data_IF_394866878875
#
_entry.id   IF_394866878875
#
_cell.length_a   1.000
_cell.length_b   1.000
_cell.length_c   1.000
_cell.angle_alpha   90.00
_cell.angle_beta   90.00
_cell.angle_gamma   90.00
#
_symmetry.space_group_name_H-M   'P 1'
#
loop_
_entity.id
_entity.type
_entity.pdbx_description
1 polymer ?
#
# COMPACT_ATOMS: atom_id res chain seq x y z
N UNK A 1 -13.95 11.10 33.41
CA UNK A 1 -13.70 10.40 34.08
C UNK A 1 -13.60 8.69 34.25
N UNK A 2 -12.29 8.94 34.14
CA UNK A 2 -11.78 7.32 34.29
C UNK A 2 -11.92 6.07 33.34
N UNK A 3 -11.50 5.90 32.45
CA UNK A 3 -11.34 4.52 31.96
C UNK A 3 -9.56 4.31 32.00
N UNK A 4 -9.14 3.15 32.95
CA UNK A 4 -8.38 3.02 32.99
C UNK A 4 -7.17 2.17 31.86
N UNK A 5 -6.02 2.58 31.49
CA UNK A 5 -5.39 2.31 30.88
C UNK A 5 -4.86 0.80 31.30
N UNK A 6 -5.34 -0.33 30.08
CA UNK A 6 -4.42 -1.55 30.09
C UNK A 6 -3.53 -1.45 29.41
N UNK A 7 -2.42 -1.93 30.28
CA UNK A 7 -1.01 -2.02 29.97
C UNK A 7 -0.94 -2.89 29.06
N UNK A 8 -1.07 -2.28 28.16
CA UNK A 8 -1.03 -3.59 26.38
C UNK A 8 0.38 -3.69 26.57
N UNK A 9 1.56 -5.34 27.02
CA UNK A 9 2.54 -5.43 26.83
C UNK A 9 3.06 -4.60 25.42
N UNK A 10 3.95 -3.64 25.63
CA UNK A 10 4.95 -2.80 24.56
C UNK A 10 5.20 -3.95 23.21
N UNK A 11 5.83 -5.55 23.87
CA UNK A 11 6.16 -6.35 22.76
C UNK A 11 4.82 -6.60 21.78
N UNK A 12 3.66 -6.57 22.43
CA UNK A 12 2.71 -6.89 21.59
C UNK A 12 2.51 -5.70 20.23
N UNK A 13 2.78 -4.43 20.33
CA UNK A 13 2.72 -3.10 19.70
C UNK A 13 3.70 -3.00 18.77
N UNK A 14 4.94 -3.93 18.78
CA UNK A 14 6.10 -3.36 18.51
C UNK A 14 6.92 -4.28 17.61
N UNK A 15 6.40 -4.82 16.58
CA UNK A 15 7.60 -6.12 15.67
C UNK A 15 8.61 -5.04 15.31
N UNK A 16 10.01 -5.54 15.33
CA UNK A 16 10.55 -4.77 15.40
C UNK A 16 11.02 -4.95 13.47
N UNK A 17 11.14 -3.74 12.71
CA UNK A 17 11.52 -3.47 11.60
C UNK A 17 13.33 -4.11 11.18
N UNK A 18 13.53 -5.12 10.47
CA UNK A 18 14.28 -5.88 10.17
C UNK A 18 15.97 -4.90 9.73
N UNK A 19 15.71 -3.25 10.04
CA UNK A 19 16.23 -2.36 9.60
C UNK A 19 16.84 -1.32 10.31
N UNK A 20 17.03 -1.76 11.69
CA UNK A 20 17.30 -0.41 12.56
C UNK A 20 18.28 -1.21 13.22
N UNK A 21 19.79 -1.32 13.32
CA UNK A 21 20.80 -1.30 14.13
C UNK A 21 20.47 0.00 15.45
N UNK A 22 20.35 -0.53 16.60
CA UNK A 22 21.44 -0.21 17.62
C UNK A 22 20.91 -0.74 18.74
N UNK A 23 22.58 -0.71 19.73
CA UNK A 23 22.85 -1.17 20.46
C UNK A 23 22.32 -1.12 21.74
N UNK A 24 21.33 -2.40 22.32
CA UNK A 24 21.09 -2.40 23.56
C UNK A 24 20.61 -4.31 23.72
N UNK A 25 21.53 -4.88 24.74
CA UNK A 25 21.02 -6.22 25.06
C UNK A 25 19.65 -6.69 25.13
N UNK A 26 19.21 -7.37 23.85
CA UNK A 26 18.73 -8.16 23.67
C UNK A 26 18.67 -9.57 22.74
N UNK A 27 18.51 -10.48 23.04
CA UNK A 27 19.59 -11.66 22.26
C UNK A 27 18.69 -11.57 20.97
N UNK A 28 20.40 -11.33 20.33
CA UNK A 28 20.47 -10.88 18.80
C UNK A 28 19.66 -11.80 17.46
N UNK A 29 18.42 -11.63 16.58
CA UNK A 29 18.23 -11.78 15.81
C UNK A 29 19.30 -12.04 14.83
N UNK A 30 19.70 -13.41 14.34
CA UNK A 30 20.41 -13.00 13.16
C UNK A 30 20.14 -12.41 11.91
N UNK A 31 21.66 -11.27 11.81
CA UNK A 31 21.80 -10.30 10.54
C UNK A 31 21.24 -11.15 9.63
N UNK A 32 20.12 -10.99 8.82
CA UNK A 32 19.24 -10.91 7.76
C UNK A 32 18.18 -11.70 7.73
N UNK A 33 16.94 -11.89 8.83
CA UNK A 33 15.62 -12.45 8.64
C UNK A 33 14.71 -11.08 8.92
N UNK A 34 14.38 -10.73 7.42
CA UNK A 34 12.96 -10.08 7.29
C UNK A 34 11.91 -11.26 8.08
N UNK A 35 11.01 -10.13 8.58
CA UNK A 35 9.55 -10.97 9.43
C UNK A 35 9.14 -11.68 7.99
N UNK A 36 8.31 -13.00 8.12
CA UNK A 36 7.60 -13.18 7.30
C UNK A 36 6.56 -12.92 7.23
N UNK A 37 6.00 -12.35 6.15
CA UNK A 37 4.07 -11.88 5.51
C UNK A 37 3.24 -13.03 5.75
N UNK A 38 2.28 -12.76 6.42
CA UNK A 38 1.44 -13.55 5.81
C UNK A 38 0.52 -13.29 5.07
N UNK A 39 -0.23 -13.82 4.13
CA UNK A 39 -0.84 -13.87 2.62
C UNK A 39 -2.50 -14.84 3.02
N UNK A 40 -2.99 -13.82 2.73
CA UNK A 40 -4.30 -14.76 3.01
C UNK A 40 -5.03 -14.34 1.83
N UNK A 41 -5.87 -15.18 1.36
CA UNK A 41 -7.18 -15.07 0.23
C UNK A 41 -8.29 -14.04 0.99
N UNK A 42 -8.73 -13.27 0.48
CA UNK A 42 -9.77 -12.02 0.89
C UNK A 42 -9.30 -11.00 2.09
N UNK A 43 -8.20 -11.26 1.94
CA UNK A 43 -7.60 -10.32 2.94
C UNK A 43 -7.35 -8.89 2.56
N UNK A 44 -7.60 -7.64 3.10
CA UNK A 44 -8.17 -6.25 2.51
C UNK A 44 -6.99 -5.97 2.82
N UNK A 45 -6.56 -4.10 2.18
CA UNK A 45 -4.70 -3.64 2.61
C UNK A 45 -4.98 -2.59 2.01
N UNK A 46 -4.05 -1.54 3.01
CA UNK A 46 -3.59 -0.43 2.34
C UNK A 46 -2.34 -0.66 2.66
N UNK A 47 -1.82 -0.18 1.16
CA UNK A 47 -0.54 -0.71 0.59
C UNK A 47 -0.17 1.00 0.49
N UNK A 48 1.32 1.06 0.52
CA UNK A 48 2.00 2.33 0.91
C UNK A 48 3.55 1.73 -0.11
N UNK A 49 3.82 2.54 -1.27
CA UNK A 49 5.15 2.51 -1.76
C UNK A 49 5.99 3.78 -1.87
N UNK A 50 7.33 4.20 -1.74
CA UNK A 50 7.77 5.46 -1.77
C UNK A 50 8.67 5.48 -2.65
N UNK A 51 9.01 6.19 -3.84
CA UNK A 51 10.15 6.91 -4.36
C UNK A 51 11.67 6.62 -3.80
N UNK A 52 12.64 6.03 -4.29
CA UNK A 52 13.99 6.64 -3.07
C UNK A 52 14.18 8.10 -3.12
N UNK A 53 14.52 8.57 -1.88
CA UNK A 53 14.92 9.71 -1.47
C UNK A 53 14.09 10.60 -1.39
N UNK A 54 12.24 10.11 -1.41
CA UNK A 54 11.50 10.83 -1.44
C UNK A 54 11.36 12.11 -3.08
N UNK A 55 12.25 11.56 -3.94
CA UNK A 55 12.16 12.30 -5.53
C UNK A 55 10.68 12.30 -6.05
N UNK A 56 10.17 13.17 -6.43
CA UNK A 56 9.15 12.90 -7.44
C UNK A 56 9.10 12.59 -8.47
N UNK A 57 9.46 11.17 -8.60
CA UNK A 57 9.38 10.25 -9.36
C UNK A 57 8.20 9.74 -9.98
N UNK A 58 7.37 10.45 -9.54
CA UNK A 58 6.10 9.97 -9.74
C UNK A 58 5.17 11.35 -10.42
N UNK A 59 5.31 12.64 -10.81
CA UNK A 59 4.95 13.72 -10.29
C UNK A 59 3.88 13.59 -11.75
N UNK A 60 2.79 14.29 -11.96
CA UNK A 60 1.79 13.74 -12.25
C UNK A 60 2.20 14.88 -13.92
N UNK A 61 2.10 14.28 -15.09
CA UNK A 61 2.19 14.27 -16.25
C UNK A 61 0.97 13.52 -17.07
N UNK A 62 0.57 13.64 -18.44
CA UNK A 62 0.03 13.05 -18.95
C UNK A 62 0.09 11.61 -19.12
N UNK A 63 1.64 11.75 -19.53
CA UNK A 63 2.43 10.08 -19.71
C UNK A 63 2.98 9.35 -18.49
N UNK A 64 3.05 10.36 -17.09
CA UNK A 64 3.36 9.91 -16.36
C UNK A 64 1.86 8.78 -15.70
N UNK A 65 0.40 9.39 -15.65
CA UNK A 65 -0.46 9.22 -15.56
C UNK A 65 -0.72 7.92 -16.09
N UNK A 66 -0.89 7.67 -17.81
CA UNK A 66 -0.86 6.83 -18.59
C UNK A 66 -0.27 5.79 -18.16
N UNK A 67 0.82 5.71 -17.69
CA UNK A 67 1.87 4.40 -17.43
C UNK A 67 1.27 3.92 -15.71
N UNK A 68 1.29 4.54 -14.86
CA UNK A 68 0.42 4.18 -13.55
C UNK A 68 -1.07 3.41 -13.97
N UNK A 69 -1.70 3.93 -14.27
CA UNK A 69 -2.99 3.82 -14.96
C UNK A 69 -2.71 2.20 -15.65
N UNK A 70 -2.07 2.11 -16.48
CA UNK A 70 -2.09 1.10 -17.41
C UNK A 70 -1.20 -0.14 -16.72
N UNK A 71 0.22 0.79 -15.77
CA UNK A 71 0.51 -0.89 -14.95
C UNK A 71 -0.26 -1.16 -14.21
N UNK A 72 -1.00 -0.50 -13.50
CA UNK A 72 -2.11 -0.44 -12.11
C UNK A 72 -2.88 -1.61 -13.15
N UNK A 73 -3.92 -1.23 -13.63
CA UNK A 73 -4.79 -2.45 -14.50
C UNK A 73 -4.29 -3.34 -15.25
N UNK A 74 -2.92 -3.47 -15.67
CA UNK A 74 -2.53 -4.42 -16.39
C UNK A 74 -2.28 -5.96 -14.67
N UNK A 75 -2.07 -5.26 -13.85
CA UNK A 75 -1.54 -5.78 -12.33
C UNK A 75 -2.69 -6.01 -12.05
N UNK A 76 -3.62 -5.28 -11.97
CA UNK A 76 -5.06 -5.63 -10.97
C UNK A 76 -5.25 -7.03 -12.13
N UNK A 77 -5.73 -7.09 -12.95
CA UNK A 77 -6.55 -7.96 -13.90
C UNK A 77 -5.31 -9.45 -14.06
N UNK A 78 -4.07 -9.41 -13.66
CA UNK A 78 -3.59 -10.27 -14.31
C UNK A 78 -3.48 -11.59 -12.86
N UNK A 79 -3.70 -10.53 -11.77
CA UNK A 79 -3.10 -10.95 -10.39
C UNK A 79 -4.83 -11.40 -9.54
N UNK A 80 -6.29 -10.93 -10.23
CA UNK A 80 -7.52 -11.21 -9.81
C UNK A 80 -7.47 -10.01 -8.59
N UNK A 81 -6.65 -8.74 -7.82
CA UNK A 81 -6.91 -7.90 -7.17
C UNK A 81 -7.95 -6.97 -7.36
N UNK A 82 -8.81 -6.97 -6.31
CA UNK A 82 -9.83 -6.21 -6.30
C UNK A 82 -9.80 -4.47 -5.65
N UNK A 83 -9.61 -3.35 -6.74
CA UNK A 83 -9.20 -2.23 -6.20
C UNK A 83 -10.20 -1.73 -5.63
N UNK A 84 -10.00 -0.54 -3.86
CA UNK A 84 -11.11 0.20 -4.19
C UNK A 84 -11.49 1.68 -3.45
N UNK A 85 -9.36 1.51 -4.02
CA UNK A 85 -8.75 3.16 -3.92
C UNK A 85 -7.53 3.37 -4.64
N UNK A 86 -7.35 4.36 -5.22
CA UNK A 86 -5.62 4.12 -5.26
C UNK A 86 -5.59 6.11 -5.43
N UNK A 87 -4.39 6.34 -4.88
CA UNK A 87 -4.02 7.96 -4.96
C UNK A 87 -2.48 7.67 -5.27
N UNK A 88 -1.94 8.07 -6.35
CA UNK A 88 -0.52 8.20 -6.72
C UNK A 88 0.20 9.74 -6.82
N UNK A 89 1.40 9.94 -5.78
CA UNK A 89 1.57 12.06 -5.20
C UNK A 89 2.40 11.67 -5.88
N UNK A 90 3.25 12.82 -6.16
CA UNK A 90 4.70 12.90 -6.48
C UNK A 90 5.39 12.09 -6.34
N UNK A 91 5.91 11.33 -5.26
CA UNK A 91 6.81 10.39 -4.60
C UNK A 91 6.54 9.36 -3.86
N UNK A 92 5.15 9.17 -3.98
CA UNK A 92 4.73 8.04 -3.43
C UNK A 92 3.50 7.51 -3.67
N UNK A 93 2.95 6.48 -3.46
CA UNK A 93 1.74 5.93 -3.65
C UNK A 93 0.85 5.00 -2.59
N UNK A 94 -0.28 5.24 -2.32
CA UNK A 94 -1.21 4.27 -1.55
C UNK A 94 -2.43 3.78 -2.86
N UNK A 95 -2.65 2.40 -2.08
CA UNK A 95 -3.72 1.92 -2.36
C UNK A 95 -4.62 0.92 -1.53
N UNK A 96 -5.90 1.18 -2.07
CA UNK A 96 -6.40 0.25 -0.77
C UNK A 96 -7.20 -1.08 -1.51
N UNK A 97 -7.13 -2.22 -1.70
CA UNK A 97 -7.03 -3.25 -2.20
C UNK A 97 -7.88 -4.46 -1.34
N UNK A 98 -8.71 -5.77 -1.65
CA UNK A 98 -8.74 -6.86 -1.71
C UNK A 98 -7.84 -7.52 -2.11
N UNK A 99 -7.27 -8.81 -1.77
CA UNK A 99 -6.55 -9.85 -2.26
C UNK A 99 -7.48 -11.07 -2.28
N UNK A 100 -8.31 -11.40 -3.37
CA UNK A 100 -9.36 -12.91 -3.25
C UNK A 100 -8.34 -14.01 -3.10
N UNK A 101 -7.50 -14.42 -3.62
CA UNK A 101 -6.73 -14.79 -4.15
C UNK A 101 -4.93 -15.68 -3.56
N UNK A 102 -4.66 -14.35 -2.09
CA UNK A 102 -3.31 -14.50 -1.54
C UNK A 102 -2.53 -14.52 -2.45
N UNK A 103 -2.49 -13.94 -3.70
CA UNK A 103 -1.87 -12.87 -4.70
C UNK A 103 -0.87 -11.93 -4.48
N UNK A 104 -1.21 -11.08 -3.48
CA UNK A 104 -0.78 -9.79 -3.27
C UNK A 104 0.61 -9.61 -3.63
N UNK A 105 2.02 -10.29 -3.21
CA UNK A 105 3.07 -10.27 -3.40
C UNK A 105 3.19 -10.30 -5.00
N UNK A 106 2.73 -11.24 -5.61
CA UNK A 106 2.93 -10.96 -7.69
C UNK A 106 2.34 -10.08 -7.80
N UNK A 107 1.38 -9.14 -7.61
CA UNK A 107 0.78 -8.24 -8.16
C UNK A 107 1.78 -7.20 -7.69
N UNK A 108 2.59 -6.94 -6.33
CA UNK A 108 3.31 -5.61 -5.86
C UNK A 108 4.24 -5.83 -6.87
N UNK A 109 5.07 -7.17 -7.01
CA UNK A 109 6.08 -7.34 -7.93
C UNK A 109 6.12 -6.84 -9.59
N UNK A 110 4.92 -6.86 -9.60
CA UNK A 110 4.85 -6.75 -11.24
C UNK A 110 4.70 -5.02 -11.18
N UNK A 111 3.52 -4.63 -10.97
CA UNK A 111 3.22 -3.39 -10.57
C UNK A 111 4.72 -2.51 -10.26
N UNK A 112 5.13 -2.82 -8.98
CA UNK A 112 6.58 -1.54 -8.80
C UNK A 112 7.41 -2.07 -9.93
N UNK A 113 7.52 -3.08 -10.46
CA UNK A 113 8.96 -3.37 -11.25
C UNK A 113 8.58 -2.65 -12.74
N UNK A 114 7.21 -3.03 -13.77
CA UNK A 114 6.81 -2.27 -14.58
C UNK A 114 6.90 -0.90 -14.69
N UNK A 115 6.25 -0.34 -13.44
CA UNK A 115 6.21 1.33 -13.22
C UNK A 115 7.54 1.77 -13.11
N UNK A 116 8.94 1.20 -12.75
CA UNK A 116 9.99 1.30 -12.24
C UNK A 116 10.40 1.61 -13.83
N UNK A 117 10.66 0.28 -14.19
CA UNK A 117 11.18 0.59 -15.77
C UNK A 117 10.57 1.57 -16.89
N UNK A 118 9.52 2.13 -16.99
CA UNK A 118 8.64 2.48 -17.66
C UNK A 118 8.68 4.22 -17.02
N UNK A 119 8.92 4.49 -15.75
CA UNK A 119 9.22 5.50 -15.18
C UNK A 119 10.44 6.23 -15.52
N UNK A 120 11.06 4.62 -15.21
CA UNK A 120 12.82 5.23 -15.67
C UNK A 120 12.85 5.55 -16.82
N UNK A 121 12.45 4.90 -17.99
CA UNK A 121 12.22 4.78 -19.32
C UNK A 121 12.24 6.37 -19.88
N UNK A 122 11.08 7.00 -19.11
CA UNK A 122 10.52 7.82 -19.26
C UNK A 122 11.17 9.32 -18.94
N UNK A 123 12.24 9.20 -18.17
CA UNK A 123 13.36 9.95 -17.03
C UNK A 123 14.28 9.98 -17.93
N UNK A 124 14.60 9.26 -18.42
CA UNK A 124 16.22 8.90 -19.03
C UNK A 124 17.15 8.35 -17.90
N UNK A 125 16.42 7.48 -16.80
CA UNK A 125 17.29 6.92 -15.73
C UNK A 125 17.59 5.09 -15.39
N UNK A 126 18.46 4.75 -15.41
CA UNK A 126 18.43 3.23 -14.83
C UNK A 126 18.46 2.93 -13.50
N UNK A 127 18.34 3.87 -12.44
CA UNK A 127 18.52 3.60 -11.16
C UNK A 127 17.49 3.12 -10.51
N UNK A 128 17.65 2.67 -9.26
CA UNK A 128 16.05 2.32 -8.31
C UNK A 128 15.27 3.34 -8.28
N UNK A 129 13.93 3.22 -8.58
CA UNK A 129 12.78 3.82 -8.59
C UNK A 129 12.35 4.10 -7.48
N UNK A 130 11.95 3.04 -6.45
CA UNK A 130 11.91 2.89 -5.12
C UNK A 130 12.71 2.86 -4.22
N UNK A 131 12.18 3.28 -3.35
CA UNK A 131 13.24 3.23 -1.98
C UNK A 131 13.36 1.75 -1.49
N UNK A 132 14.53 1.36 -0.49
CA UNK A 132 14.95 0.28 -0.25
C UNK A 132 14.21 -0.38 0.57
N UNK A 133 13.97 -1.71 0.78
CA UNK A 133 13.37 -2.46 1.48
C UNK A 133 11.91 -2.76 0.56
N UNK A 134 10.86 -3.09 1.27
CA UNK A 134 9.73 -3.23 0.57
C UNK A 134 8.71 -2.40 0.33
N UNK A 135 7.58 -2.74 0.05
CA UNK A 135 6.56 -1.93 0.48
C UNK A 135 5.51 -2.32 1.96
N UNK A 136 4.65 -1.06 2.20
CA UNK A 136 3.67 -1.33 3.29
C UNK A 136 2.78 -1.79 2.96
N UNK A 137 2.36 -2.96 3.72
CA UNK A 137 0.81 -3.40 3.78
C UNK A 137 0.47 -3.92 5.36
N UNK A 138 -0.95 -2.81 5.28
CA UNK A 138 -1.53 -3.10 6.47
C UNK A 138 -2.65 -3.60 6.27
N UNK A 139 -3.24 -4.89 7.06
CA UNK A 139 -4.29 -5.27 6.93
C UNK A 139 -5.08 -4.46 8.06
N UNK A 140 -6.75 -4.04 6.93
CA UNK A 140 -7.77 -3.69 7.25
C UNK A 140 -8.67 -4.70 7.94
N UNK A 141 -9.47 -4.68 9.59
CA UNK A 141 -9.97 -5.63 9.61
C UNK A 141 -11.88 -5.58 9.55
N UNK A 142 -11.97 -4.49 9.01
CA UNK A 142 -13.89 -3.73 9.40
C UNK A 142 -13.35 -3.43 7.75
N UNK A 143 -14.93 -3.42 7.50
CA UNK A 143 -15.64 -2.20 6.63
C UNK A 143 -15.30 -0.52 7.14
N UNK A 144 -15.54 -0.62 8.16
CA UNK A 144 -15.79 0.93 8.24
C UNK A 144 -14.04 0.99 8.27
N UNK A 145 -12.99 0.46 8.76
CA UNK A 145 -11.72 0.61 8.55
C UNK A 145 -11.13 0.73 7.26
N UNK A 146 -11.76 -0.32 6.14
CA UNK A 146 -11.75 0.53 4.82
C UNK A 146 -12.60 1.62 4.44
N UNK A 147 -13.54 1.88 4.75
CA UNK A 147 -14.01 3.13 5.16
C UNK A 147 -12.76 4.66 5.04
N UNK A 148 -11.97 4.59 5.91
CA UNK A 148 -11.41 5.48 6.85
C UNK A 148 -10.29 5.42 6.52
N UNK A 149 -9.48 4.29 5.57
CA UNK A 149 -8.44 4.26 4.51
C UNK A 149 -8.68 4.21 3.54
N UNK A 150 -10.02 4.09 2.63
CA UNK A 150 -9.97 4.86 1.32
C UNK A 150 -10.23 6.47 1.47
N UNK A 151 -10.81 6.87 2.81
CA UNK A 151 -11.15 8.60 2.81
C UNK A 151 -9.71 8.75 2.95
N UNK A 152 -8.64 8.28 3.90
CA UNK A 152 -7.28 8.98 4.18
C UNK A 152 -6.67 8.86 2.75
N UNK A 153 -6.41 7.55 1.88
CA UNK A 153 -5.73 7.51 0.92
C UNK A 153 -6.15 8.68 -0.38
N UNK A 154 -7.73 9.28 -0.60
CA UNK A 154 -8.06 10.18 -1.02
C UNK A 154 -7.57 11.26 -1.06
N UNK A 155 -7.90 11.48 0.60
CA UNK A 155 -7.50 13.12 0.80
C UNK A 155 -6.00 13.50 1.38
N UNK A 156 -5.32 12.20 0.86
CA UNK A 156 -3.47 12.75 1.16
C UNK A 156 -3.34 13.60 -0.07
N UNK A 157 -3.42 14.29 -1.50
CA UNK A 157 -3.23 15.48 -1.61
C UNK A 157 -3.32 16.64 -1.08
N UNK A 158 -4.74 16.93 -0.18
CA UNK A 158 -4.77 17.59 0.24
C UNK A 158 -4.26 17.74 2.06
N UNK A 159 -3.73 16.31 2.83
CA UNK A 159 -3.12 16.62 3.71
C UNK A 159 -1.45 16.74 3.23
N UNK A 160 -0.80 16.62 2.70
CA UNK A 160 0.29 17.14 2.14
C UNK A 160 0.86 18.37 1.79
N UNK A 161 -0.71 19.07 1.78
CA UNK A 161 -0.50 20.83 1.25
C UNK A 161 -0.32 21.17 -0.26
N UNK A 162 -0.89 19.59 -0.72
CA UNK A 162 -0.39 20.06 -2.74
C UNK A 162 -1.78 20.56 -3.39
N UNK A 163 -2.88 20.56 -2.65
CA UNK A 163 -4.36 21.04 -3.51
C UNK A 163 -5.23 20.81 -2.05
N UNK A 164 -6.02 21.71 -2.29
CA UNK A 164 -7.15 22.06 -1.26
C UNK A 164 -8.50 21.13 -1.42
N UNK A 165 -8.47 20.40 -2.78
CA UNK A 165 -9.83 19.29 -2.38
C UNK A 165 -8.88 17.84 -3.04
N UNK A 166 -9.09 16.48 -3.08
CA UNK A 166 -8.61 15.52 -3.41
C UNK A 166 -8.45 15.37 -4.94
N UNK A 167 -9.97 16.05 -5.35
CA UNK A 167 -10.68 16.11 -6.65
C UNK A 167 -9.75 16.62 -7.86
N UNK A 168 -8.91 18.00 -7.18
CA UNK A 168 -7.96 18.95 -7.77
C UNK A 168 -6.71 18.31 -8.08
N UNK A 169 -5.97 17.12 -7.36
CA UNK A 169 -5.08 16.59 -7.69
C UNK A 169 -4.92 16.10 -9.07
N UNK A 170 -4.02 16.64 -10.15
CA UNK A 170 -3.74 16.53 -10.93
C UNK A 170 -3.39 15.28 -11.44
N UNK A 171 -2.85 14.36 -10.71
CA UNK A 171 -2.70 12.77 -10.55
C UNK A 171 -3.57 11.38 -10.61
N UNK A 172 -2.82 10.49 -10.71
CA UNK A 172 -3.86 9.44 -10.47
C UNK A 172 -4.14 9.42 -9.39
N UNK A 173 -5.50 9.21 -9.50
CA UNK A 173 -6.46 9.51 -8.59
C UNK A 173 -8.14 9.10 -8.02
N UNK A 174 -9.02 7.86 -7.36
CA UNK A 174 -9.29 7.33 -7.53
C UNK A 174 -10.71 8.32 -7.55
N UNK A 175 -11.96 8.50 -7.83
CA UNK A 175 -13.00 8.90 -7.19
C UNK A 175 -14.16 8.42 -7.25
N UNK A 176 -14.61 8.58 -5.74
CA UNK A 176 -15.16 7.44 -5.09
C UNK A 176 -16.51 6.55 -5.26
N UNK A 177 -17.35 7.96 -6.84
CA UNK A 177 -18.27 7.57 -7.41
C UNK A 177 -17.89 6.54 -8.22
N UNK A 178 -16.65 6.25 -8.34
CA UNK A 178 -16.36 5.12 -9.38
C UNK A 178 -16.47 3.54 -9.43
N UNK A 179 -16.57 3.52 -7.63
CA UNK A 179 -16.89 2.15 -7.17
C UNK A 179 -17.82 1.42 -7.78
N UNK A 180 -18.34 0.29 -8.61
CA UNK A 180 -19.10 -0.15 -8.74
C UNK A 180 -19.98 0.30 -10.76
N UNK A 181 -19.14 0.77 -10.64
CA UNK A 181 -19.55 1.46 -12.38
C UNK A 181 -18.49 1.06 -13.69
N UNK A 182 -18.71 1.56 -15.11
CA UNK A 182 -17.80 0.72 -15.86
C UNK A 182 -16.87 1.02 -15.83
N UNK A 183 -15.41 0.17 -16.08
CA UNK A 183 -13.94 -0.24 -15.99
C UNK A 183 -13.98 1.31 -16.49
N UNK A 184 -12.52 1.91 -16.10
CA UNK A 184 -11.66 2.43 -16.76
C UNK A 184 -10.80 2.00 -17.90
N UNK A 185 -10.70 2.37 -19.31
CA UNK A 185 -9.86 1.81 -20.55
C UNK A 185 -8.93 2.31 -20.05
N UNK A 186 -7.59 1.77 -19.84
CA UNK A 186 -5.93 1.85 -20.16
C UNK A 186 -5.44 1.93 -21.35
N UNK A 187 -5.05 2.81 -22.30
CA UNK A 187 -4.35 2.47 -23.19
C UNK A 187 -2.85 1.90 -22.84
N UNK A 188 -2.10 0.84 -23.56
CA UNK A 188 -0.79 0.65 -23.59
C UNK A 188 0.10 1.87 -23.61
N UNK A 189 0.82 2.71 -22.86
CA UNK A 189 1.60 4.03 -23.34
C UNK A 189 2.52 3.42 -24.32
N UNK A 190 2.49 4.62 -25.34
CA UNK A 190 3.19 4.73 -26.45
C UNK A 190 4.95 5.01 -25.84
N UNK A 191 5.96 4.53 -26.94
CA UNK A 191 7.23 4.60 -26.65
C UNK A 191 8.01 4.10 -25.38
N UNK A 192 9.02 4.47 -25.51
CA UNK A 192 10.18 3.99 -24.08
C UNK A 192 10.43 2.49 -23.66
N UNK A 193 9.45 2.08 -22.47
CA UNK A 193 9.43 0.71 -22.46
C UNK A 193 8.77 -0.04 -22.88
N UNK A 194 7.46 0.75 -23.29
CA UNK A 194 6.45 -0.26 -23.81
C UNK A 194 6.35 -0.58 -25.71
N UNK A 195 6.85 -1.74 -26.04
CA UNK A 195 6.98 -2.19 -27.15
C UNK A 195 5.33 -2.13 -28.39
N UNK A 196 5.09 -1.42 -29.40
CA UNK A 196 3.83 -1.02 -30.30
C UNK A 196 3.53 -2.82 -30.19
N UNK A 197 4.15 -3.55 -30.42
CA UNK A 197 4.28 -5.01 -30.97
C UNK A 197 5.21 -5.60 -29.84
N UNK A 198 4.80 -5.15 -28.59
CA UNK A 198 5.19 -6.12 -27.37
C UNK A 198 4.28 -7.27 -26.61
N UNK A 199 4.36 -7.72 -25.80
CA UNK A 199 3.39 -8.77 -25.66
C UNK A 199 2.29 -8.61 -24.25
N UNK A 200 2.33 -7.26 -24.47
CA UNK A 200 1.30 -6.79 -23.32
C UNK A 200 -0.02 -6.20 -24.18
N UNK A 201 -1.38 -6.57 -23.51
CA UNK A 201 -2.16 -5.99 -24.47
C UNK A 201 -2.21 -4.99 -24.81
N UNK A 202 -3.15 -4.22 -25.70
CA UNK A 202 -2.68 -3.01 -26.61
C UNK A 202 -4.04 -1.95 -25.00
N UNK A 203 -4.99 -2.63 -24.51
CA UNK A 203 -5.74 -2.18 -23.45
C UNK A 203 -5.76 -3.10 -22.45
N UNK A 204 -6.44 -2.22 -21.16
CA UNK A 204 -6.45 -3.03 -20.01
C UNK A 204 -7.68 -2.06 -19.60
N UNK A 205 -8.19 -2.80 -18.62
CA UNK A 205 -9.54 -2.31 -17.66
C UNK A 205 -9.35 -2.23 -16.46
N UNK A 206 -9.87 -1.25 -15.79
CA UNK A 206 -9.71 -1.16 -14.32
C UNK A 206 -11.14 -0.54 -13.22
N UNK A 207 -11.45 -1.72 -12.80
CA UNK A 207 -12.45 -1.46 -12.33
C UNK A 207 -12.60 -1.15 -10.70
N UNK A 208 -13.42 0.06 -9.95
CA UNK A 208 -12.93 -0.29 -8.83
C UNK A 208 -14.24 -1.16 -8.13
N UNK A 209 -14.13 -2.09 -7.47
CA UNK A 209 -14.92 -2.81 -6.35
C UNK A 209 -15.32 -2.36 -5.24
N UNK A 210 -16.65 -2.85 -4.57
CA UNK A 210 -16.85 -2.60 -3.86
C UNK A 210 -16.46 -3.35 -2.28
N UNK A 211 -15.92 -3.24 -1.48
CA UNK A 211 -14.83 -3.95 -0.51
C UNK A 211 -16.35 -5.41 0.04
N UNK A 212 -15.67 -5.88 0.38
CA UNK A 212 -16.26 -7.28 1.02
C UNK A 212 -17.03 -6.99 2.45
N UNK A 213 -17.83 -7.01 2.53
CA UNK A 213 -18.82 -6.66 3.67
C UNK A 213 -19.71 -5.77 3.84
N UNK A 214 -19.20 -4.85 3.15
CA UNK A 214 -19.89 -3.40 2.56
C UNK A 214 -21.49 -3.68 2.59
N UNK A 215 -22.52 -3.45 2.84
CA UNK A 215 -24.07 -3.59 2.70
C UNK A 215 -24.51 -3.19 1.54
N UNK A 216 -24.48 -1.91 0.90
CA UNK A 216 -24.69 -1.33 -0.46
C UNK A 216 -23.92 -0.93 -0.83
N UNK A 217 -23.84 -0.29 -2.37
CA UNK A 217 -22.55 0.36 -2.86
C UNK A 217 -23.01 1.95 -2.56
N UNK A 218 -24.41 2.26 -2.49
CA UNK A 218 -24.62 3.87 -1.71
C UNK A 218 -24.53 4.40 -0.34
N UNK A 219 -24.37 3.19 0.38
CA UNK A 219 -24.40 3.78 1.99
C UNK A 219 -22.96 3.31 1.95
N UNK A 220 -21.82 2.83 1.21
CA UNK A 220 -20.63 2.77 0.95
C UNK A 220 -20.07 4.02 0.67
N UNK A 221 -20.46 4.57 -0.65
CA UNK A 221 -19.73 5.69 -1.55
C UNK A 221 -20.40 7.19 -0.18
N UNK A 222 -21.67 6.95 -0.17
CA UNK A 222 -22.08 7.99 0.98
C UNK A 222 -21.29 8.13 2.52
N UNK A 223 -20.80 6.93 2.91
CA UNK A 223 -19.86 6.91 4.14
C UNK A 223 -17.92 7.04 3.84
N UNK A 224 -18.07 6.70 2.38
CA UNK A 224 -16.42 7.01 2.12
C UNK A 224 -16.63 8.79 1.80
N UNK A 225 -17.57 9.56 1.50
CA UNK A 225 -17.50 10.92 1.10
C UNK A 225 -17.82 11.61 2.52
N UNK A 226 -18.28 11.60 3.24
CA UNK A 226 -18.59 12.16 4.43
C UNK A 226 -16.81 11.84 5.36
N UNK A 227 -16.51 10.61 5.07
CA UNK A 227 -14.91 10.56 6.07
C UNK A 227 -13.92 11.14 4.93
N UNK A 228 -13.99 11.31 3.53
CA UNK A 228 -13.12 12.27 3.05
C UNK A 228 -13.39 13.64 3.17
N UNK A 229 -14.61 14.09 3.08
CA UNK A 229 -15.15 15.70 3.53
C UNK A 229 -14.02 15.90 4.74
N UNK A 230 -14.32 15.22 5.97
CA UNK A 230 -13.75 15.29 7.50
C UNK A 230 -12.19 15.57 7.27
N UNK A 231 -11.82 14.54 6.29
CA UNK A 231 -10.38 14.23 6.42
C UNK A 231 -9.60 15.72 5.56
N UNK A 232 -10.48 15.81 4.49
CA UNK A 232 -10.09 17.84 3.95
C UNK A 232 -10.19 18.08 4.33
N UNK A 233 -10.94 18.93 5.28
CA UNK A 233 -11.51 20.03 6.44
C UNK A 233 -11.00 20.12 7.38
N UNK A 234 -10.33 18.88 7.87
CA UNK A 234 -8.57 18.74 9.04
C UNK A 234 -7.38 19.28 8.25
N UNK A 235 -7.48 18.69 7.17
CA UNK A 235 -6.03 19.11 6.65
C UNK A 235 -6.11 20.39 5.92
N UNK A 236 -7.52 21.43 5.27
CA UNK A 236 -7.40 22.88 5.24
C UNK A 236 -7.55 23.47 6.55
N UNK A 237 -7.89 22.97 7.77
CA UNK A 237 -7.69 23.88 8.96
C UNK A 237 -6.46 23.48 9.31
N UNK A 238 -5.98 22.40 9.47
CA UNK A 238 -4.18 22.63 9.96
C UNK A 238 -3.46 23.36 9.41
N UNK A 239 -3.23 23.13 7.79
CA UNK A 239 -2.94 24.24 6.84
C UNK A 239 -2.87 25.66 7.42
N UNK A 240 -4.26 25.91 7.65
CA UNK A 240 -4.50 27.54 8.17
C UNK A 240 -3.98 28.06 9.23
N UNK A 241 -4.35 27.04 10.14
CA UNK A 241 -3.61 27.32 11.50
C UNK A 241 -1.62 27.26 11.73
N UNK A 242 -1.32 26.73 10.87
CA UNK A 242 0.37 26.88 10.71
C UNK A 242 0.59 27.68 9.51
N UNK A 243 -0.29 28.82 8.65
CA UNK A 243 -0.16 29.83 8.57
C UNK A 243 0.45 29.49 6.44
N UNK A 244 0.09 27.85 6.46
CA UNK A 244 0.53 27.43 4.97
C UNK A 244 -0.56 27.71 4.12
N UNK A 245 0.66 27.86 2.68
CA UNK A 245 -0.50 27.63 1.71
C UNK A 245 -0.28 26.61 1.05
N UNK A 246 -1.39 25.81 0.25
CA UNK A 246 -1.35 24.96 -0.74
C UNK A 246 -0.43 25.36 -1.59
N UNK A 247 0.52 23.84 -2.41
CA UNK A 247 1.26 24.50 -3.72
C UNK A 247 0.33 24.86 -4.89
N UNK A 248 -0.65 24.04 -4.87
CA UNK A 248 -1.73 24.39 -6.30
C UNK A 248 -1.17 23.52 -7.44
N UNK A 249 -1.81 23.32 -8.09
CA UNK A 249 -1.93 22.26 -9.77
C UNK A 249 -0.82 23.04 -10.23
N UNK A 250 -0.66 24.23 -10.58
CA UNK A 250 0.28 24.66 -11.29
C UNK A 250 1.74 24.37 -10.59
N UNK A 251 1.54 24.50 -9.51
CA UNK A 251 2.94 24.60 -8.73
C UNK A 251 3.39 22.70 -8.39
N UNK A 252 2.62 21.98 -8.54
CA UNK A 252 2.55 20.73 -8.41
C UNK A 252 3.44 20.02 -9.84
N UNK A 253 2.52 20.95 -11.10
CA UNK A 253 3.07 20.46 -12.10
C UNK A 253 3.98 20.92 -12.60
N UNK A 254 4.70 21.99 -11.99
CA UNK A 254 5.94 22.14 -12.38
C UNK A 254 7.43 21.93 -11.41
N UNK A 255 6.83 21.18 -10.89
CA UNK A 255 7.82 20.21 -9.96
C UNK A 255 9.08 19.63 -10.61
N UNK A 256 10.04 19.39 -9.94
CA UNK A 256 11.19 18.48 -11.28
C UNK A 256 11.42 17.32 -10.33
N UNK A 257 10.81 15.79 -12.15
CA UNK A 257 10.69 14.57 -11.04
C UNK A 257 12.16 14.31 -10.35
N UNK A 258 13.25 14.88 -10.42
CA UNK A 258 14.70 14.31 -9.41
C UNK A 258 14.60 15.57 -8.01
N UNK A 259 13.68 16.37 -7.76
CA UNK A 259 13.75 17.17 -6.53
C UNK A 259 13.05 15.97 -5.62
N UNK A 260 13.41 16.72 -4.45
CA UNK A 260 12.29 15.87 -3.19
C UNK A 260 12.01 17.42 -2.45
N UNK A 261 11.15 16.79 -1.33
CA UNK A 261 11.01 17.79 -0.99
C UNK A 261 11.83 18.37 0.30
N UNK A 262 11.90 19.02 0.87
CA UNK A 262 13.16 20.22 1.17
C UNK A 262 12.75 20.14 2.10
N UNK A 263 11.05 19.64 3.24
CA UNK A 263 11.11 19.60 4.72
C UNK A 263 11.33 18.02 4.81
N UNK A 264 12.45 18.00 5.65
CA UNK A 264 13.03 16.40 6.52
C UNK A 264 11.60 15.59 6.90
N UNK A 265 11.05 14.50 6.92
CA UNK A 265 10.29 13.86 7.36
C UNK A 265 10.80 12.78 8.49
N UNK A 266 10.82 13.12 10.09
CA UNK A 266 11.24 12.28 10.73
C UNK A 266 11.16 10.82 10.87
N UNK A 267 11.60 10.08 10.80
CA UNK A 267 11.85 8.44 10.49
C UNK A 267 10.92 7.92 11.73
N UNK A 268 9.61 7.92 11.72
CA UNK A 268 8.96 7.30 12.31
C UNK A 268 9.33 5.03 12.47
N UNK A 269 9.68 4.51 13.26
CA UNK A 269 9.42 3.34 13.43
C UNK A 269 9.01 2.25 13.76
N UNK A 270 7.65 3.40 13.28
CA UNK A 270 6.02 2.48 13.76
C UNK A 270 6.19 2.07 11.87
N UNK A 271 5.82 0.67 11.81
CA UNK A 271 5.46 0.09 10.39
C UNK A 271 3.98 -0.70 11.41
N UNK A 272 2.89 -0.55 10.96
CA UNK A 272 1.68 -1.25 11.49
C UNK A 272 1.38 -2.68 10.68
N UNK A 273 1.33 -3.71 10.84
CA UNK A 273 0.96 -4.54 10.58
C UNK A 273 -0.74 -4.57 10.10
N UNK A 274 -1.61 -4.16 10.80
CA UNK A 274 -3.07 -4.30 11.02
C UNK A 274 -2.97 -2.71 11.70
N UNK A 275 -4.51 -2.44 11.00
CA UNK A 275 -5.45 -0.71 11.34
C UNK A 275 -6.69 -1.69 11.58
N UNK A 276 -7.09 -1.14 12.96
CA UNK A 276 -8.59 -1.44 13.24
C UNK A 276 -8.57 -0.49 14.31
N UNK A 277 -9.70 0.63 14.07
CA UNK A 277 -10.89 1.10 15.03
C UNK A 277 -10.72 0.73 16.27
N UNK A 278 -11.69 -0.59 15.70
CA UNK A 278 -12.18 -1.33 17.46
C UNK A 278 -10.50 -1.98 17.74
N UNK A 279 -10.70 -1.63 19.10
CA UNK A 279 -9.11 -2.34 20.30
C UNK A 279 -9.28 -3.73 20.24
N UNK A 280 -10.53 -4.52 20.37
CA UNK A 280 -10.26 -5.39 20.39
C UNK A 280 -9.89 -6.46 19.23
N UNK A 281 -10.96 -5.85 18.13
CA UNK A 281 -10.52 -6.55 16.72
C UNK A 281 -8.85 -6.41 16.34
N UNK A 282 -8.63 -5.09 16.70
CA UNK A 282 -6.79 -4.94 16.58
C UNK A 282 -6.18 -5.70 17.08
N UNK A 283 -6.69 -5.63 18.56
CA UNK A 283 -5.84 -6.62 19.66
C UNK A 283 -5.98 -8.56 18.54
N UNK A 284 -6.56 -8.65 18.58
CA UNK A 284 -7.50 -9.92 17.80
C UNK A 284 -6.40 -10.42 16.44
N UNK A 285 -6.52 -9.14 15.88
CA UNK A 285 -5.80 -9.57 15.08
C UNK A 285 -4.05 -9.41 14.65
N UNK A 286 -3.48 -8.60 15.79
CA UNK A 286 -2.20 -8.58 16.01
C UNK A 286 -1.60 -10.21 16.93
N UNK A 287 -2.60 -10.53 17.65
CA UNK A 287 -2.44 -12.47 18.51
C UNK A 287 -2.12 -13.50 17.30
N UNK A 288 -3.34 -13.02 16.27
CA UNK A 288 -2.96 -13.93 14.93
C UNK A 288 -1.87 -13.90 14.41
N UNK A 289 -1.60 -12.48 14.15
CA UNK A 289 -0.13 -12.18 13.19
C UNK A 289 1.05 -12.98 14.24
N UNK A 290 0.75 -12.48 15.44
CA UNK A 290 2.14 -13.21 16.24
C UNK A 290 2.17 -14.64 16.41
N UNK A 291 0.98 -15.49 16.65
CA UNK A 291 0.75 -16.84 16.39
C UNK A 291 1.35 -16.98 15.12
N UNK A 292 1.05 -16.70 13.99
CA UNK A 292 1.42 -16.88 12.82
C UNK A 292 3.31 -16.95 12.48
N UNK A 293 3.61 -15.80 13.32
CA UNK A 293 4.86 -15.03 13.00
C UNK A 293 5.94 -16.82 13.96
N UNK A 294 5.06 -16.77 15.43
CA UNK A 294 5.81 -18.47 16.19
C UNK A 294 5.83 -19.42 15.68
N UNK A 295 4.37 -19.72 15.39
CA UNK A 295 4.47 -20.78 13.86
C UNK A 295 5.21 -21.01 12.71
N UNK A 296 5.44 -19.92 12.61
CA UNK A 296 6.34 -19.77 10.95
C UNK A 296 8.07 -20.36 11.32
N UNK A 297 8.33 -19.11 12.29
CA UNK A 297 9.56 -19.45 13.11
C UNK A 297 10.08 -21.05 13.56
N UNK A 298 9.05 -21.46 13.88
CA UNK A 298 9.22 -22.94 14.96
C UNK A 298 9.66 -23.89 13.22
N UNK A 299 8.55 -24.22 12.42
CA UNK A 299 8.95 -24.75 11.28
C UNK A 299 9.56 -24.51 10.21
N UNK A 300 10.15 -23.38 10.15
CA UNK A 300 11.08 -23.04 9.90
C UNK A 300 12.84 -23.30 10.52
N UNK A 301 13.03 -23.09 11.52
CA UNK A 301 13.92 -24.18 12.42
C UNK A 301 13.94 -25.44 11.62
N UNK A 302 12.78 -26.42 11.74
CA UNK A 302 12.50 -27.72 11.92
C UNK A 302 12.67 -28.20 10.19
N UNK A 303 12.53 -27.32 9.74
CA UNK A 303 12.85 -27.33 8.30
C UNK A 303 13.83 -27.15 7.74
N UNK A 304 14.90 -26.24 8.44
CA UNK A 304 16.43 -25.98 7.96
C UNK A 304 17.18 -26.92 9.02
N UNK A 305 16.49 -27.63 10.00
CA UNK A 305 17.25 -29.00 11.10
C UNK A 305 17.69 -30.33 9.37
N UNK A 306 16.41 -30.06 8.61
CA UNK A 306 16.42 -30.97 7.72
C UNK A 306 15.60 -32.48 8.31
N UNK A 307 14.79 -32.25 9.24
CA UNK A 307 13.31 -32.83 9.35
C UNK A 307 12.43 -32.73 7.88
N UNK A 308 12.32 -33.88 8.32
CA UNK A 308 10.92 -34.80 6.94
C UNK A 308 9.52 -33.94 7.60
N UNK A 309 8.33 -33.58 6.81
CA UNK A 309 7.30 -33.52 6.81
C UNK A 309 6.78 -31.64 7.70
N UNK A 310 7.89 -31.13 7.64
CA UNK A 310 7.48 -29.47 8.27
C UNK A 310 5.85 -29.15 7.70
N UNK A 311 4.92 -28.91 8.15
CA UNK A 311 3.73 -28.09 7.80
C UNK A 311 4.40 -26.50 8.05
N UNK A 312 4.31 -25.72 7.35
CA UNK A 312 4.19 -24.72 7.73
C UNK A 312 2.66 -23.67 7.82
N UNK A 313 2.37 -22.50 8.85
CA UNK A 313 1.28 -21.95 9.21
C UNK A 313 0.89 -21.70 7.50
N UNK A 314 -0.77 -21.49 7.82
CA UNK A 314 -1.41 -20.91 6.62
C UNK A 314 -0.88 -19.41 6.69
N UNK A 315 -0.89 -19.20 4.94
CA UNK A 315 -0.49 -17.82 4.61
C UNK A 315 0.87 -17.66 4.64
N UNK A 316 1.67 -19.14 4.72
CA UNK A 316 3.47 -18.99 4.20
C UNK A 316 3.11 -18.70 3.04
N UNK A 317 3.89 -17.86 2.27
CA UNK A 317 4.23 -17.53 1.04
C UNK A 317 5.47 -17.78 0.01
N UNK A 318 6.75 -17.59 0.66
CA UNK A 318 7.59 -17.38 -0.06
C UNK A 318 7.98 -18.77 -0.16
N UNK A 319 8.23 -19.72 0.67
CA UNK A 319 8.35 -21.16 0.91
C UNK A 319 7.45 -22.04 0.26
N UNK A 320 6.64 -21.41 0.26
CA UNK A 320 5.17 -22.53 -0.52
C UNK A 320 5.43 -22.15 -1.49
N UNK A 321 5.09 -20.90 -2.30
CA UNK A 321 5.80 -20.84 -4.04
C UNK A 321 7.02 -21.40 -4.54
N UNK A 322 8.15 -21.00 -4.11
CA UNK A 322 9.37 -20.95 -4.47
C UNK A 322 9.91 -22.36 -3.92
N UNK A 323 9.61 -22.78 -2.64
CA UNK A 323 10.16 -24.40 -2.06
C UNK A 323 9.52 -25.46 -2.02
N UNK A 324 8.03 -24.63 -2.47
CA UNK A 324 6.86 -26.43 -2.73
C UNK A 324 6.47 -26.68 -0.80
N UNK A 325 7.07 -25.63 -0.08
CA UNK A 325 6.33 -26.88 1.33
C UNK A 325 5.34 -26.78 1.40
N UNK A 326 5.08 -27.74 1.85
CA UNK A 326 3.26 -28.15 2.91
C UNK A 326 3.03 -26.93 3.50
N UNK A 327 2.02 -26.69 3.35
CA UNK A 327 1.28 -25.71 4.56
C UNK A 327 -0.22 -25.99 5.40
N UNK A 328 -0.20 -25.24 6.25
CA UNK A 328 -1.89 -25.62 6.84
C UNK A 328 -2.84 -25.26 5.72
N UNK A 329 -4.03 -26.08 6.20
CA UNK A 329 -5.26 -25.09 5.09
C UNK A 329 -5.42 -23.76 5.70
N UNK A 330 -6.18 -23.39 4.54
CA UNK A 330 -7.52 -22.14 4.80
C UNK A 330 -8.12 -21.71 5.31
#
# INVERSE_FOLDING_TARGET
>A
MWISRLELDPDILNLPDSDSGDVGTQRAVPLGMSYPRQVLPGATYLITRRCTQRQFLLRPSSRTNDILLYCLARAAALYGIELHAYCFLSNHYHLVLTDPRARLPEFMRYLNEHTARALNALHGRWEALWASGTYSAVRLATVDDVVEKVAYTLANPVAAGLVERGERWPGLWSHPHNVGRAALVAGRPEGGYFRPNGPTPAYCELALALPPGAETLQTYVEAVQVALRQHEDAAVQAMRRRGHRFLGRAGVLAQQPMDSPSVPEPRRGLNPRVAARDQWKRVEALLRLRDFVESYRRAREAFLAGLADVVFPTGTYWLRVHQRVPCAPS
#
